data_IF_767965462339
#
_entry.id   IF_767965462339
#
_cell.length_a   1.000
_cell.length_b   1.000
_cell.length_c   1.000
_cell.angle_alpha   90.00
_cell.angle_beta   90.00
_cell.angle_gamma   90.00
#
_symmetry.space_group_name_H-M   'P 1'
#
loop_
_entity.id
_entity.type
_entity.pdbx_description
1 polymer ?
#
# COMPACT_ATOMS: atom_id res chain seq x y z
N UNK A 1 67.50 -14.08 57.62
CA UNK A 1 69.03 -15.03 58.21
C UNK A 1 68.54 -16.12 56.91
N UNK A 2 69.57 -16.14 56.14
CA UNK A 2 70.22 -16.86 55.12
C UNK A 2 68.79 -17.70 54.11
N UNK A 3 69.27 -17.34 52.55
CA UNK A 3 70.81 -17.78 52.02
C UNK A 3 69.51 -18.38 50.84
N UNK A 4 69.42 -17.86 49.50
CA UNK A 4 70.48 -18.53 48.32
C UNK A 4 70.57 -19.86 47.84
N UNK A 5 70.03 -20.42 46.78
CA UNK A 5 70.55 -21.33 45.91
C UNK A 5 70.34 -20.91 44.54
N UNK A 6 71.28 -20.65 43.49
CA UNK A 6 70.95 -20.58 42.28
C UNK A 6 70.87 -21.98 41.54
N UNK A 7 69.70 -22.19 40.37
CA UNK A 7 70.08 -23.32 39.74
C UNK A 7 69.78 -22.69 37.67
N UNK A 8 71.26 -22.72 37.46
CA UNK A 8 70.72 -22.53 36.01
C UNK A 8 70.75 -23.46 35.12
N UNK A 9 69.59 -23.83 34.59
CA UNK A 9 69.10 -24.32 33.59
C UNK A 9 69.39 -23.61 31.95
N UNK A 10 70.76 -23.70 31.18
CA UNK A 10 70.76 -23.91 30.08
C UNK A 10 69.42 -24.53 29.26
N UNK A 11 68.21 -24.22 28.69
CA UNK A 11 67.43 -24.61 27.68
C UNK A 11 67.63 -24.17 26.59
N UNK A 12 68.47 -25.15 25.95
CA UNK A 12 68.63 -25.02 24.09
C UNK A 12 67.69 -24.79 23.13
N UNK A 13 67.67 -23.20 23.02
CA UNK A 13 66.90 -23.03 21.66
C UNK A 13 67.07 -23.98 20.02
N UNK A 14 66.22 -24.80 19.83
CA UNK A 14 66.38 -25.47 18.62
C UNK A 14 65.46 -24.46 17.48
N UNK A 15 65.89 -23.70 16.58
CA UNK A 15 64.95 -22.78 15.73
C UNK A 15 64.87 -23.71 14.63
N UNK A 16 63.13 -24.00 14.85
CA UNK A 16 62.38 -24.47 13.71
C UNK A 16 62.15 -23.36 12.91
N UNK A 17 62.78 -23.48 12.17
CA UNK A 17 61.87 -22.59 10.63
C UNK A 17 60.56 -22.72 10.22
N UNK A 18 59.60 -22.09 10.55
CA UNK A 18 58.16 -22.09 10.20
C UNK A 18 58.60 -21.67 9.13
N UNK A 19 58.33 -22.50 7.76
CA UNK A 19 57.66 -22.03 6.17
C UNK A 19 56.28 -21.42 6.45
N UNK A 20 56.56 -19.90 5.73
CA UNK A 20 55.25 -19.27 5.91
C UNK A 20 54.51 -20.24 5.10
N UNK A 21 53.30 -21.06 4.86
CA UNK A 21 52.31 -21.60 4.12
C UNK A 21 51.73 -20.64 3.41
N UNK A 22 51.97 -19.89 2.26
CA UNK A 22 51.40 -18.94 1.77
C UNK A 22 49.61 -19.38 1.31
N UNK A 23 48.62 -19.38 2.08
CA UNK A 23 47.18 -19.72 1.19
C UNK A 23 47.12 -18.71 0.83
N UNK A 24 47.50 -18.91 -0.50
CA UNK A 24 46.51 -17.56 -1.92
C UNK A 24 44.85 -18.36 -1.58
N UNK A 25 44.40 -17.64 -0.94
CA UNK A 25 42.86 -17.55 -0.96
C UNK A 25 42.58 -17.27 -2.17
N UNK A 26 42.60 -18.01 -3.58
CA UNK A 26 41.44 -17.52 -4.76
C UNK A 26 40.07 -17.55 -4.45
N UNK A 27 39.57 -16.21 -3.90
CA UNK A 27 38.36 -15.20 -4.43
C UNK A 27 38.05 -15.45 -5.78
N UNK A 28 37.73 -16.72 -6.12
CA UNK A 28 36.80 -16.65 -7.60
C UNK A 28 35.91 -15.69 -7.10
N UNK A 29 35.95 -14.28 -7.68
CA UNK A 29 34.38 -13.46 -8.02
C UNK A 29 34.03 -14.07 -8.94
N UNK A 30 33.14 -15.15 -8.48
CA UNK A 30 31.63 -15.05 -9.66
C UNK A 30 31.18 -13.57 -10.07
N UNK A 31 31.59 -12.91 -10.82
CA UNK A 31 30.65 -11.96 -11.23
C UNK A 31 29.91 -12.93 -12.40
N UNK A 32 28.46 -13.10 -11.53
CA UNK A 32 27.48 -13.40 -12.42
C UNK A 32 27.34 -12.11 -13.35
N UNK A 33 27.45 -12.08 -14.31
CA UNK A 33 27.11 -11.89 -15.44
C UNK A 33 25.94 -11.89 -15.93
N UNK A 34 24.67 -11.30 -15.38
CA UNK A 34 23.74 -11.52 -16.03
C UNK A 34 23.91 -10.20 -16.93
N UNK A 35 23.86 -10.70 -18.48
CA UNK A 35 23.98 -10.27 -19.40
C UNK A 35 22.73 -9.02 -19.15
N UNK A 36 22.69 -7.95 -18.60
CA UNK A 36 21.53 -6.81 -18.32
C UNK A 36 21.75 -6.80 -20.03
N UNK A 37 20.21 -6.67 -20.80
CA UNK A 37 20.19 -6.06 -21.89
C UNK A 37 20.33 -4.48 -21.86
N UNK A 38 21.17 -4.10 -22.45
CA UNK A 38 21.32 -2.32 -22.29
C UNK A 38 20.39 -2.01 -23.30
N UNK A 39 19.18 -1.15 -22.77
CA UNK A 39 18.61 -0.77 -24.01
C UNK A 39 18.93 0.70 -24.21
N UNK A 40 18.87 1.27 -25.82
CA UNK A 40 19.07 2.90 -25.97
C UNK A 40 18.29 3.64 -25.23
N UNK A 41 19.18 5.03 -25.31
CA UNK A 41 17.83 6.19 -25.14
C UNK A 41 17.54 6.74 -26.23
N UNK A 42 16.57 6.09 -26.67
CA UNK A 42 16.17 6.30 -27.92
C UNK A 42 14.23 5.70 -27.78
N UNK A 43 13.29 6.30 -29.18
CA UNK A 43 11.75 6.10 -28.50
C UNK A 43 12.12 4.58 -28.40
N UNK A 44 12.63 3.58 -29.24
CA UNK A 44 12.27 2.22 -29.27
C UNK A 44 12.96 1.86 -28.26
N UNK A 45 14.17 1.83 -28.14
CA UNK A 45 14.38 1.46 -26.42
C UNK A 45 13.73 1.60 -25.32
N UNK A 46 13.31 2.94 -25.15
CA UNK A 46 12.86 3.36 -23.92
C UNK A 46 11.74 2.82 -23.77
N UNK A 47 10.80 2.55 -24.80
CA UNK A 47 9.40 1.57 -25.50
C UNK A 47 10.28 -0.17 -24.76
N UNK A 48 10.60 -0.88 -25.43
CA UNK A 48 11.49 -2.45 -24.92
C UNK A 48 11.34 -2.38 -23.63
N UNK A 49 12.34 -1.11 -23.48
CA UNK A 49 12.67 -1.26 -21.47
C UNK A 49 11.21 -1.20 -20.54
N UNK A 50 10.44 -0.57 -20.94
CA UNK A 50 9.53 -0.13 -20.07
C UNK A 50 8.53 -1.74 -20.27
N UNK A 51 8.72 -1.69 -21.53
CA UNK A 51 7.62 -3.28 -21.52
C UNK A 51 7.90 -4.56 -20.81
N UNK A 52 9.19 -4.19 -21.12
CA UNK A 52 10.06 -5.90 -20.27
C UNK A 52 10.03 -5.52 -18.91
N UNK A 53 10.13 -4.32 -18.24
CA UNK A 53 10.31 -3.88 -16.73
C UNK A 53 8.77 -4.33 -16.55
N UNK A 54 7.48 -3.89 -17.24
CA UNK A 54 6.56 -4.23 -16.66
C UNK A 54 6.05 -6.19 -17.07
N UNK A 55 6.87 -6.87 -17.96
CA UNK A 55 6.08 -8.19 -18.30
C UNK A 55 7.12 -9.12 -17.23
N UNK A 56 8.38 -8.50 -16.78
CA UNK A 56 8.87 -9.57 -15.90
C UNK A 56 8.61 -9.02 -14.00
N UNK A 57 7.84 -8.11 -13.89
CA UNK A 57 7.60 -7.40 -12.18
C UNK A 57 6.30 -6.94 -11.94
N UNK A 58 5.57 -7.14 -13.37
CA UNK A 58 4.16 -6.61 -12.56
C UNK A 58 3.74 -7.90 -12.00
N UNK A 59 2.15 -7.74 -11.38
CA UNK A 59 1.89 -8.82 -10.60
C UNK A 59 0.80 -9.31 -10.33
N UNK A 60 -0.49 -8.33 -11.50
CA UNK A 60 -1.58 -9.08 -12.10
C UNK A 60 -2.24 -9.13 -13.11
N UNK A 61 -1.07 -9.97 -13.89
CA UNK A 61 -1.11 -10.37 -15.51
C UNK A 61 -2.63 -11.24 -15.74
N UNK A 62 -2.25 -12.17 -14.83
CA UNK A 62 -3.18 -13.57 -14.47
C UNK A 62 -4.84 -12.90 -14.35
N UNK A 63 -4.52 -12.19 -13.25
CA UNK A 63 -5.62 -11.55 -12.73
C UNK A 63 -6.86 -10.63 -13.27
N UNK A 64 -6.03 -10.16 -14.01
CA UNK A 64 -6.76 -8.90 -15.41
C UNK A 64 -6.39 -9.36 -16.70
N UNK A 65 -5.97 -10.82 -16.84
CA UNK A 65 -6.48 -11.43 -17.77
C UNK A 65 -7.87 -11.98 -17.82
N UNK A 66 -8.01 -12.58 -16.27
CA UNK A 66 -9.19 -13.37 -16.15
C UNK A 66 -10.40 -12.56 -16.07
N UNK A 67 -10.40 -11.42 -15.39
CA UNK A 67 -11.10 -10.14 -15.24
C UNK A 67 -11.44 -9.55 -16.38
N UNK A 68 -10.89 -9.12 -17.58
CA UNK A 68 -11.06 -8.22 -18.81
C UNK A 68 -10.14 -8.57 -20.10
N UNK A 69 -10.02 -9.67 -19.61
CA UNK A 69 -9.09 -10.20 -20.63
C UNK A 69 -7.89 -9.52 -21.74
N UNK A 70 -7.19 -9.31 -20.17
CA UNK A 70 -5.90 -8.49 -20.77
C UNK A 70 -5.13 -9.25 -21.31
N UNK A 71 -4.09 -9.07 -22.45
CA UNK A 71 -2.94 -9.63 -23.10
C UNK A 71 -1.99 -8.91 -23.44
N UNK A 72 -0.78 -9.02 -22.53
CA UNK A 72 0.68 -8.37 -22.58
C UNK A 72 1.34 -8.10 -23.74
N UNK A 73 1.40 -9.17 -24.75
CA UNK A 73 1.72 -9.37 -25.64
C UNK A 73 0.71 -8.89 -26.47
N UNK A 74 -0.21 -9.09 -26.96
CA UNK A 74 -0.91 -8.05 -27.83
C UNK A 74 -0.44 -6.65 -27.51
N UNK A 75 -0.70 -6.13 -26.59
CA UNK A 75 -0.56 -4.77 -26.35
C UNK A 75 0.91 -4.52 -26.84
N UNK A 76 1.71 -5.07 -26.94
CA UNK A 76 3.34 -4.91 -27.01
C UNK A 76 2.94 -4.77 -28.96
N UNK A 77 2.38 -5.28 -29.37
CA UNK A 77 1.83 -5.41 -30.88
C UNK A 77 1.57 -4.28 -31.39
N UNK A 78 0.32 -3.88 -30.78
CA UNK A 78 -0.27 -2.39 -30.60
C UNK A 78 0.62 -1.11 -30.49
N UNK A 79 1.76 -1.22 -29.48
CA UNK A 79 2.27 -0.23 -29.10
C UNK A 79 3.28 0.15 -29.90
N UNK A 80 4.34 -1.02 -30.04
CA UNK A 80 5.52 -1.09 -30.80
C UNK A 80 5.55 -0.10 -31.90
N UNK A 81 4.79 -0.21 -32.35
CA UNK A 81 4.56 -0.12 -34.23
C UNK A 81 4.48 1.66 -33.97
N UNK A 82 4.03 2.07 -32.68
CA UNK A 82 4.10 3.81 -32.73
C UNK A 82 5.12 4.26 -31.95
N UNK A 83 6.11 3.18 -31.48
CA UNK A 83 7.14 3.95 -30.65
C UNK A 83 8.37 4.02 -31.90
N UNK A 84 8.55 3.36 -33.22
CA UNK A 84 9.64 3.73 -34.23
C UNK A 84 9.55 5.06 -34.58
N UNK A 85 10.65 5.50 -35.22
CA UNK A 85 11.01 6.85 -35.33
C UNK A 85 11.45 7.95 -34.37
N UNK A 86 11.39 8.93 -34.94
CA UNK A 86 11.88 10.12 -33.88
C UNK A 86 10.64 10.63 -33.36
N UNK A 87 10.41 10.63 -32.08
CA UNK A 87 9.80 10.80 -31.38
C UNK A 87 10.32 11.96 -30.45
N UNK A 88 9.00 13.14 -30.63
CA UNK A 88 9.40 13.77 -29.50
C UNK A 88 9.08 13.05 -27.88
N UNK A 89 9.87 13.97 -26.97
CA UNK A 89 9.74 13.41 -25.46
C UNK A 89 7.96 13.27 -25.02
N UNK A 90 7.25 14.13 -25.69
CA UNK A 90 6.12 14.21 -25.30
C UNK A 90 5.25 13.74 -25.98
N UNK A 91 5.32 12.79 -27.46
CA UNK A 91 4.94 11.93 -28.25
C UNK A 91 5.23 10.16 -27.70
N UNK A 92 6.36 10.11 -27.19
CA UNK A 92 6.56 9.41 -26.58
C UNK A 92 5.96 9.03 -25.37
N UNK A 93 6.06 9.84 -24.50
CA UNK A 93 5.28 9.94 -23.15
C UNK A 93 3.40 9.65 -23.29
N UNK A 94 3.03 9.90 -24.52
CA UNK A 94 1.61 9.76 -24.84
C UNK A 94 1.49 8.35 -24.77
N UNK A 95 2.85 7.45 -25.95
CA UNK A 95 2.42 6.07 -26.45
C UNK A 95 2.66 5.52 -24.97
N UNK A 96 3.88 5.93 -24.21
CA UNK A 96 4.00 4.94 -22.89
C UNK A 96 2.78 5.18 -21.97
N UNK A 97 2.33 5.97 -21.68
CA UNK A 97 1.42 6.46 -21.05
C UNK A 97 -0.32 5.82 -21.55
N UNK A 98 -0.29 5.45 -22.69
CA UNK A 98 -1.52 4.77 -23.08
C UNK A 98 -1.26 3.33 -22.81
N UNK A 99 -0.27 2.94 -23.07
CA UNK A 99 0.13 1.57 -23.07
C UNK A 99 -0.04 1.02 -21.69
N UNK A 100 0.60 1.68 -20.41
CA UNK A 100 0.69 1.35 -19.53
C UNK A 100 -1.05 1.33 -18.68
N UNK A 101 -1.89 2.52 -19.74
CA UNK A 101 -3.20 2.63 -19.33
C UNK A 101 -3.69 1.23 -19.35
N UNK A 102 -4.06 0.63 -20.14
CA UNK A 102 -4.21 -0.59 -20.61
C UNK A 102 -4.56 -2.09 -19.25
N UNK A 103 -3.28 -1.55 -18.05
CA UNK A 103 -3.44 -2.20 -16.91
C UNK A 103 -4.21 -1.56 -16.05
N UNK A 104 -4.86 -1.06 -16.27
CA UNK A 104 -5.72 -0.30 -15.23
C UNK A 104 -5.87 -0.26 -14.06
N UNK A 105 -4.66 -0.24 -13.80
CA UNK A 105 -4.20 0.05 -12.77
C UNK A 105 -3.42 1.16 -11.85
N UNK A 106 -4.11 1.82 -10.61
CA UNK A 106 -3.86 3.19 -10.20
C UNK A 106 -2.51 3.77 -9.68
N UNK A 107 -1.73 2.15 -9.32
CA UNK A 107 -0.36 1.98 -9.24
C UNK A 107 0.43 2.02 -10.49
N UNK A 108 0.04 1.78 -11.50
CA UNK A 108 1.11 2.05 -12.49
C UNK A 108 1.01 3.38 -12.92
N UNK A 109 2.45 4.20 -12.70
CA UNK A 109 2.32 5.42 -13.40
C UNK A 109 3.67 5.82 -13.45
N UNK A 110 3.68 6.92 -14.82
CA UNK A 110 5.43 7.03 -15.69
C UNK A 110 5.42 8.44 -15.15
N UNK A 111 6.40 8.77 -14.72
CA UNK A 111 7.25 9.95 -14.27
C UNK A 111 8.15 10.34 -14.80
N UNK A 112 8.58 11.80 -15.44
CA UNK A 112 8.70 12.78 -15.97
C UNK A 112 9.11 14.07 -15.33
N UNK A 113 10.21 14.66 -16.02
CA UNK A 113 10.34 15.86 -15.85
C UNK A 113 9.23 17.13 -15.83
N UNK A 114 8.06 16.76 -17.00
CA UNK A 114 7.34 17.44 -17.47
C UNK A 114 5.56 17.20 -17.23
N UNK A 115 5.72 15.99 -16.91
CA UNK A 115 3.99 15.07 -17.01
C UNK A 115 4.49 14.00 -16.20
N UNK A 116 2.99 13.31 -15.54
CA UNK A 116 2.93 12.20 -14.59
C UNK A 116 2.09 11.44 -15.39
N UNK A 117 2.17 10.51 -16.15
CA UNK A 117 1.14 9.33 -16.81
C UNK A 117 1.01 8.13 -15.46
N UNK A 118 -0.68 8.29 -15.95
CA UNK A 118 -1.45 7.84 -14.64
C UNK A 118 -3.35 7.46 -15.05
N UNK A 119 -3.37 6.40 -14.61
CA UNK A 119 -5.09 5.44 -14.71
C UNK A 119 -5.64 6.22 -13.41
N UNK A 120 -6.90 6.71 -14.00
CA UNK A 120 -7.45 7.79 -13.06
C UNK A 120 -9.30 6.87 -13.06
N UNK A 121 -9.56 6.43 -14.07
CA UNK A 121 -10.86 5.97 -14.23
C UNK A 121 -11.32 4.91 -13.08
N UNK A 122 -10.40 4.87 -12.05
CA UNK A 122 -10.77 3.08 -11.09
C UNK A 122 -11.62 4.67 -9.93
N UNK A 123 -11.56 6.11 -10.17
CA UNK A 123 -12.21 6.55 -9.17
C UNK A 123 -13.25 7.65 -10.37
N UNK A 124 -12.73 8.13 -11.54
CA UNK A 124 -13.50 9.37 -12.06
C UNK A 124 -14.63 8.75 -13.00
N UNK A 125 -14.65 7.30 -12.74
CA UNK A 125 -16.48 6.80 -13.80
C UNK A 125 -17.20 6.73 -12.71
N UNK A 126 -17.11 7.23 -11.04
CA UNK A 126 -17.87 6.53 -9.85
C UNK A 126 -18.58 8.37 -9.45
N UNK A 127 -19.33 8.07 -8.61
CA UNK A 127 -19.85 9.11 -7.63
C UNK A 127 -19.00 9.25 -6.86
N UNK A 128 -18.92 10.62 -6.12
CA UNK A 128 -17.79 10.97 -5.63
C UNK A 128 -17.87 10.47 -3.41
N UNK A 129 -19.31 10.35 -3.77
CA UNK A 129 -20.16 9.67 -2.35
C UNK A 129 -19.77 10.56 -1.08
N UNK A 130 -18.63 11.68 -0.94
CA UNK A 130 -18.33 12.72 -0.41
C UNK A 130 -18.19 14.08 -0.69
N UNK A 131 -18.26 15.36 0.72
CA UNK A 131 -18.85 16.55 0.66
C UNK A 131 -18.18 17.04 1.58
N UNK A 132 -17.00 17.68 1.02
CA UNK A 132 -16.02 18.26 2.26
C UNK A 132 -17.08 19.51 3.11
N UNK A 133 -18.00 19.79 2.53
CA UNK A 133 -18.78 20.55 3.32
C UNK A 133 -19.62 20.30 3.98
N UNK A 134 -20.13 18.96 4.16
CA UNK A 134 -21.20 18.22 5.32
C UNK A 134 -20.26 17.67 6.12
N UNK A 135 -19.01 17.17 5.74
CA UNK A 135 -17.86 16.91 6.56
C UNK A 135 -17.65 17.79 7.77
N UNK A 136 -17.40 19.23 7.18
CA UNK A 136 -16.66 20.72 8.06
C UNK A 136 -18.18 20.66 8.93
N UNK A 137 -19.32 20.08 8.42
CA UNK A 137 -20.29 20.88 9.37
C UNK A 137 -20.53 19.61 10.72
N UNK A 138 -20.25 18.39 10.27
CA UNK A 138 -20.70 17.63 11.36
C UNK A 138 -18.97 17.85 12.35
N UNK A 139 -17.93 18.03 12.02
CA UNK A 139 -16.97 18.85 12.77
C UNK A 139 -16.90 19.86 13.30
N UNK A 140 -17.67 21.04 12.95
CA UNK A 140 -17.74 21.97 13.37
C UNK A 140 -16.93 23.04 13.44
N UNK A 141 -16.43 23.39 14.13
CA UNK A 141 -15.37 24.83 14.96
C UNK A 141 -14.73 24.63 16.01
N UNK A 142 -15.32 23.29 17.05
CA UNK A 142 -14.80 23.11 18.13
C UNK A 142 -14.36 21.26 18.41
N UNK A 143 -13.90 21.04 16.79
CA UNK A 143 -13.10 19.42 16.97
C UNK A 143 -11.97 19.83 17.49
N UNK A 144 -11.52 18.58 17.52
CA UNK A 144 -9.61 17.83 17.88
C UNK A 144 -8.83 17.62 17.04
N UNK A 145 -7.48 17.68 17.02
CA UNK A 145 -6.75 16.89 15.92
C UNK A 145 -6.33 16.52 16.94
N UNK A 146 -5.55 15.01 16.89
CA UNK A 146 -4.20 13.81 17.02
C UNK A 146 -4.01 13.63 15.76
N UNK A 147 -2.26 14.25 15.38
CA UNK A 147 -1.55 13.68 14.70
C UNK A 147 -2.91 13.99 12.99
N UNK A 148 -2.98 13.52 11.95
CA UNK A 148 -3.93 13.13 10.97
C UNK A 148 -5.27 13.01 11.20
N UNK A 149 -6.19 13.07 12.56
CA UNK A 149 -6.92 12.82 12.72
C UNK A 149 -7.74 14.10 13.34
N UNK A 150 -8.67 14.12 12.72
CA UNK A 150 -9.92 15.16 13.21
C UNK A 150 -10.92 14.55 13.66
N UNK A 151 -11.38 14.88 14.94
CA UNK A 151 -12.25 14.02 15.35
C UNK A 151 -12.94 15.24 16.40
N UNK A 152 -14.68 14.63 17.24
CA UNK A 152 -14.97 15.40 17.51
C UNK A 152 -16.58 14.39 18.60
N UNK A 153 -17.12 14.57 19.61
CA UNK A 153 -18.44 14.25 19.95
C UNK A 153 -19.68 14.36 19.42
N UNK A 154 -20.32 13.39 18.38
CA UNK A 154 -21.53 14.16 18.05
C UNK A 154 -22.54 14.36 18.97
N UNK A 155 -23.84 15.46 19.03
CA UNK A 155 -25.09 15.79 19.86
C UNK A 155 -25.11 14.15 20.28
N UNK A 156 -25.44 13.08 19.81
CA UNK A 156 -26.06 11.88 20.19
C UNK A 156 -24.86 10.78 20.80
N UNK A 157 -24.18 11.10 21.31
CA UNK A 157 -22.68 10.78 22.02
C UNK A 157 -22.13 9.50 21.09
N UNK A 158 -22.29 10.14 19.93
CA UNK A 158 -21.29 9.22 19.11
C UNK A 158 -20.02 9.61 18.69
N UNK A 159 -18.77 9.12 18.67
CA UNK A 159 -17.62 9.98 18.23
C UNK A 159 -17.55 9.46 16.77
N UNK A 160 -16.83 11.11 16.59
CA UNK A 160 -16.72 11.37 14.87
C UNK A 160 -15.56 11.48 14.72
N UNK A 161 -14.90 10.47 14.01
CA UNK A 161 -12.95 10.94 13.11
C UNK A 161 -12.85 11.05 12.11
N UNK A 162 -12.78 11.60 11.45
CA UNK A 162 -11.91 12.11 10.08
C UNK A 162 -10.51 11.73 9.69
N UNK A 163 -10.08 10.39 8.71
CA UNK A 163 -8.80 10.89 8.36
C UNK A 163 -8.71 10.74 7.03
N UNK A 164 -8.09 11.61 6.53
CA UNK A 164 -8.07 11.67 5.01
C UNK A 164 -6.81 11.26 4.08
N UNK A 165 -5.51 11.23 4.68
CA UNK A 165 -4.37 10.38 3.94
C UNK A 165 -4.08 9.14 5.36
N UNK A 166 -3.54 8.14 4.47
CA UNK A 166 -2.70 7.71 6.12
C UNK A 166 -0.69 7.89 5.57
N UNK A 167 -0.73 8.83 4.78
CA UNK A 167 0.74 9.58 4.28
C UNK A 167 0.61 10.11 6.15
N UNK A 168 -0.73 10.84 6.52
CA UNK A 168 -0.42 11.76 7.66
C UNK A 168 0.19 11.25 8.80
N UNK A 169 0.95 11.68 9.45
CA UNK A 169 1.41 10.61 10.44
C UNK A 169 0.56 10.78 11.89
N UNK A 170 0.87 9.31 12.77
CA UNK A 170 0.05 9.97 14.11
C UNK A 170 0.91 8.72 15.26
N UNK A 171 0.91 8.77 16.32
CA UNK A 171 1.43 7.60 17.05
C UNK A 171 0.61 7.36 17.67
N UNK A 172 1.30 6.08 18.37
CA UNK A 172 0.15 5.38 19.97
C UNK A 172 -0.67 6.71 20.34
N UNK A 173 0.46 7.41 21.24
CA UNK A 173 -0.27 8.38 22.17
C UNK A 173 -1.57 9.61 21.23
N UNK A 174 -1.25 9.60 20.22
CA UNK A 174 -2.62 10.19 19.19
C UNK A 174 -3.76 9.31 19.37
N UNK A 175 -3.47 8.05 18.48
CA UNK A 175 -4.41 7.22 19.19
C UNK A 175 -5.36 6.90 20.31
N UNK A 176 -4.02 7.18 21.66
CA UNK A 176 -4.91 6.57 22.74
C UNK A 176 -5.69 7.81 23.33
N UNK A 177 -5.28 9.56 22.56
CA UNK A 177 -6.51 10.42 23.20
C UNK A 177 -7.83 10.60 22.42
N UNK A 178 -7.67 9.95 20.86
CA UNK A 178 -8.75 9.94 20.62
C UNK A 178 -9.65 8.85 21.16
N UNK A 179 -9.06 7.68 21.80
CA UNK A 179 -10.05 6.42 22.11
C UNK A 179 -10.89 7.04 23.55
N UNK A 180 -9.66 7.81 24.29
CA UNK A 180 -9.88 8.28 25.82
C UNK A 180 -10.76 9.27 25.80
N UNK A 181 -10.89 10.21 24.44
CA UNK A 181 -11.62 11.05 24.49
C UNK A 181 -13.01 10.75 24.08
N UNK A 182 -13.39 9.33 22.89
CA UNK A 182 -14.40 8.72 23.20
C UNK A 182 -14.98 8.04 23.88
N UNK A 183 -14.52 7.52 24.99
CA UNK A 183 -14.36 6.49 25.91
C UNK A 183 -15.94 6.22 26.50
N UNK A 184 -16.66 7.35 26.76
CA UNK A 184 -18.12 7.81 27.33
C UNK A 184 -19.30 6.88 25.57
N UNK A 185 -18.47 7.34 24.71
CA UNK A 185 -19.36 7.35 23.35
C UNK A 185 -20.13 5.81 23.17
N UNK A 186 -20.83 6.11 22.63
CA UNK A 186 -21.96 4.50 22.14
C UNK A 186 -21.34 3.57 21.33
N UNK A 187 -20.92 4.48 20.25
CA UNK A 187 -19.61 3.70 19.67
C UNK A 187 -19.14 4.77 18.95
N UNK A 188 -18.51 4.51 17.32
CA UNK A 188 -17.53 5.16 16.84
C UNK A 188 -17.95 5.21 15.09
N UNK A 189 -17.70 6.54 14.83
CA UNK A 189 -17.79 6.44 13.48
C UNK A 189 -16.12 6.99 13.05
N UNK A 190 -15.61 6.06 11.70
CA UNK A 190 -14.03 6.54 11.20
C UNK A 190 -14.65 6.78 10.13
N UNK A 191 -14.55 7.83 9.59
CA UNK A 191 -14.59 8.14 8.19
C UNK A 191 -13.36 8.64 7.66
N UNK A 192 -13.04 7.60 6.19
CA UNK A 192 -11.97 7.23 5.52
C UNK A 192 -11.81 7.66 4.22
N UNK A 193 -13.47 8.16 3.80
CA UNK A 193 -13.46 8.46 2.75
C UNK A 193 -12.60 9.73 1.72
N UNK A 194 -12.68 9.65 0.60
CA UNK A 194 -11.00 10.41 0.16
C UNK A 194 -9.41 10.14 0.46
N UNK A 195 -9.75 9.07 1.43
CA UNK A 195 -8.36 8.44 1.67
C UNK A 195 -7.53 7.84 0.37
N UNK A 196 -6.74 8.01 -0.14
CA UNK A 196 -5.64 7.69 -1.28
C UNK A 196 -5.05 6.66 -0.64
N UNK A 197 -4.74 6.63 0.31
CA UNK A 197 -3.82 5.58 1.07
C UNK A 197 -2.40 6.25 1.16
N UNK A 198 -1.37 6.04 1.65
CA UNK A 198 0.18 5.97 2.01
C UNK A 198 0.32 5.09 2.84
N UNK A 199 1.16 5.11 4.23
CA UNK A 199 2.02 4.29 4.78
C UNK A 199 1.55 3.28 5.29
N UNK A 200 1.55 1.71 4.55
CA UNK A 200 1.15 0.58 5.44
C UNK A 200 0.87 0.18 6.57
N UNK A 201 2.32 0.87 7.45
CA UNK A 201 2.55 0.64 8.68
C UNK A 201 1.35 1.62 9.79
N UNK A 202 1.35 2.70 9.18
CA UNK A 202 -0.37 3.65 9.75
C UNK A 202 -2.01 2.47 9.99
N UNK A 203 -1.79 2.00 8.93
CA UNK A 203 -3.09 1.10 8.35
C UNK A 203 -2.95 0.11 9.16
N UNK A 204 -1.82 -0.35 9.51
CA UNK A 204 -1.69 -1.73 10.34
C UNK A 204 -2.02 -1.13 12.06
N UNK A 205 -1.44 -0.06 12.29
CA UNK A 205 -1.26 0.61 13.88
C UNK A 205 -2.70 0.69 14.15
N UNK A 206 -3.50 1.92 13.32
CA UNK A 206 -5.01 2.37 13.52
C UNK A 206 -5.43 0.77 13.50
N UNK A 207 -5.55 -0.20 12.64
CA UNK A 207 -6.45 -1.47 12.65
C UNK A 207 -6.00 -2.31 13.90
N UNK A 208 -4.99 -2.04 14.32
CA UNK A 208 -4.55 -2.97 15.50
C UNK A 208 -5.12 -2.49 16.93
N UNK A 209 -5.89 -1.01 17.05
CA UNK A 209 -6.57 -0.56 18.15
C UNK A 209 -8.19 -1.38 18.16
N UNK A 210 -8.87 -2.16 17.15
CA UNK A 210 -9.74 -2.44 17.31
C UNK A 210 -10.18 -4.17 17.25
N UNK A 211 -8.78 -4.43 17.34
CA UNK A 211 -8.64 -6.29 17.85
C UNK A 211 -7.92 -6.64 19.34
N UNK A 212 -8.95 -7.76 19.70
CA UNK A 212 -8.73 -8.19 20.35
C UNK A 212 -7.92 -9.57 20.59
N UNK A 213 -7.35 -10.35 20.11
CA UNK A 213 -6.01 -11.24 19.82
C UNK A 213 -5.39 -11.26 18.14
N UNK A 214 -4.54 -11.39 18.15
CA UNK A 214 -3.89 -11.81 16.82
C UNK A 214 -4.96 -12.62 15.78
N UNK A 215 -5.40 -11.56 15.10
CA UNK A 215 -6.01 -12.07 14.17
C UNK A 215 -5.44 -12.00 12.49
N UNK A 216 -5.77 -13.00 11.94
CA UNK A 216 -5.22 -13.39 10.20
C UNK A 216 -6.35 -12.29 9.17
N UNK A 217 -5.81 -11.73 8.45
CA UNK A 217 -6.64 -10.71 7.91
C UNK A 217 -6.17 -10.73 6.46
N UNK A 218 -5.45 -11.58 5.82
CA UNK A 218 -5.06 -12.23 4.47
C UNK A 218 -3.35 -12.42 4.23
N UNK A 219 -3.27 -12.13 2.70
CA UNK A 219 -2.49 -12.96 2.02
C UNK A 219 -1.47 -12.00 1.33
N UNK A 220 -0.23 -12.04 1.14
CA UNK A 220 0.97 -11.17 0.13
C UNK A 220 1.68 -12.59 -0.41
N UNK A 221 1.90 -12.19 -1.47
CA UNK A 221 2.49 -12.90 -1.92
C UNK A 221 4.18 -11.81 -2.49
N UNK A 222 5.35 -12.78 -3.32
CA UNK A 222 6.81 -11.88 -3.90
C UNK A 222 6.92 -12.47 -4.93
N UNK A 223 7.22 -12.02 -5.74
CA UNK A 223 8.00 -12.23 -7.16
C UNK A 223 8.89 -13.04 -6.72
N UNK A 224 9.57 -14.37 -7.25
CA UNK A 224 10.57 -14.38 -7.60
C UNK A 224 11.03 -15.28 -8.41
N UNK A 225 10.79 -15.02 -9.87
CA UNK A 225 11.05 -14.99 -10.86
C UNK A 225 10.72 -13.87 -12.10
N UNK A 226 11.20 -14.45 -13.30
CA UNK A 226 10.42 -13.33 -14.18
C UNK A 226 9.36 -13.88 -14.86
N UNK A 227 8.61 -15.14 -14.94
CA UNK A 227 7.48 -15.25 -15.40
C UNK A 227 6.23 -14.50 -14.88
N UNK A 228 5.51 -14.40 -15.44
CA UNK A 228 4.17 -13.93 -15.02
C UNK A 228 3.45 -14.31 -13.82
N UNK A 229 3.82 -15.90 -13.25
CA UNK A 229 3.75 -16.46 -12.22
C UNK A 229 4.31 -16.94 -11.31
N UNK A 230 5.50 -16.77 -11.73
CA UNK A 230 6.68 -16.78 -11.03
C UNK A 230 6.08 -16.01 -9.04
N UNK A 231 6.06 -16.50 -8.18
CA UNK A 231 5.56 -16.32 -7.02
C UNK A 231 5.98 -16.71 -5.91
N UNK A 232 6.38 -16.28 -4.61
CA UNK A 232 6.21 -16.76 -3.43
C UNK A 232 4.89 -17.93 -3.33
N UNK A 233 5.39 -18.86 -2.70
CA UNK A 233 3.99 -19.07 -1.53
C UNK A 233 3.12 -17.97 -1.08
N UNK A 234 1.70 -18.23 -0.86
CA UNK A 234 0.90 -16.75 0.13
C UNK A 234 1.96 -16.94 1.58
N UNK A 235 1.92 -15.64 1.75
CA UNK A 235 2.32 -15.36 3.42
C UNK A 235 1.23 -14.65 3.61
N UNK A 236 0.92 -15.31 4.86
CA UNK A 236 -0.43 -15.22 5.88
C UNK A 236 -0.01 -13.70 6.62
N UNK A 237 -0.87 -12.81 6.87
CA UNK A 237 -0.78 -11.34 6.86
C UNK A 237 -1.79 -11.45 8.61
N UNK A 238 -1.47 -11.08 9.84
CA UNK A 238 -2.25 -10.99 10.98
C UNK A 238 -2.02 -9.33 11.70
N UNK A 239 -2.89 -9.22 12.18
CA UNK A 239 -2.95 -8.36 13.35
C UNK A 239 -3.19 -8.50 14.54
N UNK A 240 -1.97 -8.08 14.98
CA UNK A 240 -1.59 -8.02 16.45
C UNK A 240 -2.25 -7.33 17.43
N UNK A 241 -3.33 -7.16 18.63
CA UNK A 241 -3.89 -5.98 18.85
C UNK A 241 -3.17 -5.12 19.61
N UNK A 242 -3.08 -3.93 19.32
CA UNK A 242 -2.16 -2.97 20.18
C UNK A 242 -2.66 -3.46 21.76
N UNK A 243 -0.97 -3.38 22.58
CA UNK A 243 -0.93 -3.08 23.74
C UNK A 243 -1.50 -1.84 24.54
N UNK A 244 -1.72 -0.44 23.76
CA UNK A 244 -2.19 0.76 24.24
C UNK A 244 -3.80 0.59 23.97
N UNK A 245 -4.31 1.63 24.38
CA UNK A 245 -5.62 1.67 24.33
C UNK A 245 -6.39 1.11 23.02
N UNK A 246 -7.70 0.15 23.24
CA UNK A 246 -8.10 -0.76 22.10
C UNK A 246 -9.84 0.18 22.46
N UNK A 247 -10.13 0.26 21.49
CA UNK A 247 -11.32 0.03 20.81
C UNK A 247 -12.68 -0.98 20.71
N UNK A 248 -13.74 -0.85 22.13
CA UNK A 248 -13.86 -2.52 22.31
C UNK A 248 -15.65 -2.31 22.24
N UNK A 249 -16.36 -1.48 21.64
CA UNK A 249 -17.50 -0.84 21.23
C UNK A 249 -17.74 -1.09 19.82
N UNK A 250 -18.75 -1.01 18.66
CA UNK A 250 -19.44 -0.92 17.76
C UNK A 250 -18.56 0.31 16.62
N UNK A 251 -17.97 -0.01 16.23
CA UNK A 251 -17.30 0.97 14.78
C UNK A 251 -17.47 0.91 13.20
N UNK A 252 -18.37 2.02 12.81
CA UNK A 252 -18.42 2.34 11.18
C UNK A 252 -17.50 3.13 10.59
N UNK A 253 -16.87 1.90 9.95
CA UNK A 253 -16.13 2.51 8.76
C UNK A 253 -16.96 3.11 7.74
N UNK A 254 -16.59 4.49 7.16
CA UNK A 254 -17.41 4.88 6.05
C UNK A 254 -15.95 5.14 4.99
N UNK A 255 -17.13 5.00 3.58
CA UNK A 255 -15.91 4.29 2.79
C UNK A 255 -16.50 5.01 0.71
N UNK A 256 -15.82 5.31 -0.03
CA UNK A 256 -15.55 5.42 -1.07
C UNK A 256 -15.23 5.17 -1.65
N UNK A 257 -14.89 5.57 -3.14
CA UNK A 257 -14.34 5.14 -4.09
C UNK A 257 -13.12 5.44 -4.32
N UNK A 258 -12.10 6.59 -3.77
CA UNK A 258 -11.42 7.26 -3.29
C UNK A 258 -10.34 6.48 -2.36
N UNK A 259 -11.22 5.12 -1.60
CA UNK A 259 -10.53 4.82 -0.76
C UNK A 259 -9.20 3.41 -1.27
N UNK A 260 -8.13 3.89 -1.22
CA UNK A 260 -7.43 3.31 -1.91
C UNK A 260 -5.71 2.95 -1.40
N UNK A 261 -5.13 1.69 -2.13
CA UNK A 261 -4.20 1.40 -1.65
C UNK A 261 -3.81 1.23 -0.06
N UNK A 262 -3.38 1.71 0.74
CA UNK A 262 -3.29 1.16 2.14
C UNK A 262 -4.54 1.67 3.11
N UNK A 263 -5.19 2.37 2.44
CA UNK A 263 -6.39 3.00 2.86
C UNK A 263 -7.50 1.19 2.51
N UNK A 264 -7.41 0.89 1.21
CA UNK A 264 -8.02 -0.15 1.33
C UNK A 264 -7.82 -1.35 2.18
N UNK A 265 -6.33 -1.46 2.02
CA UNK A 265 -5.61 -2.78 3.03
C UNK A 265 -6.53 -2.51 4.37
N UNK A 266 -6.41 -1.50 4.74
CA UNK A 266 -7.09 -1.13 6.37
C UNK A 266 -8.20 -1.57 6.41
N UNK A 267 -9.07 -1.08 5.48
CA UNK A 267 -10.74 -1.85 4.90
C UNK A 267 -10.47 -3.37 4.93
N UNK A 268 -9.49 -3.62 4.20
CA UNK A 268 -9.93 -5.34 4.45
C UNK A 268 -9.50 -5.63 5.85
N UNK A 269 -8.27 -5.24 6.37
CA UNK A 269 -8.28 -5.95 8.29
C UNK A 269 -9.31 -5.47 9.22
N UNK A 270 -10.02 -3.88 8.52
CA UNK A 270 -11.79 -4.20 9.70
C UNK A 270 -12.82 -5.19 8.75
N UNK A 271 -13.04 -5.26 7.61
CA UNK A 271 -13.43 -6.66 7.57
C UNK A 271 -13.22 -7.77 8.79
N UNK A 272 -12.38 -7.64 9.18
CA UNK A 272 -11.82 -8.86 10.35
C UNK A 272 -12.06 -8.63 11.65
N UNK A 273 -12.08 -7.31 11.24
CA UNK A 273 -12.60 -6.87 12.89
C UNK A 273 -14.18 -7.22 13.35
N UNK A 274 -14.33 -7.48 15.19
CA UNK A 274 -15.31 -7.87 15.14
C UNK A 274 -16.63 -7.49 16.02
N UNK A 275 -16.47 -6.14 15.78
CA UNK A 275 -17.19 -4.58 16.20
C UNK A 275 -17.39 -3.54 15.00
N UNK A 276 -16.68 -4.47 14.07
CA UNK A 276 -16.94 -2.94 12.57
C UNK A 276 -17.73 -3.39 11.66
N UNK A 277 -18.15 -2.56 10.95
CA UNK A 277 -19.23 -2.14 9.67
C UNK A 277 -18.34 -1.13 8.63
N UNK A 278 -18.47 -1.85 7.77
CA UNK A 278 -18.03 -1.14 6.49
C UNK A 278 -19.45 -0.71 5.93
N UNK A 279 -19.22 1.07 5.66
CA UNK A 279 -20.39 1.58 5.07
C UNK A 279 -20.29 2.54 4.14
N UNK A 280 -20.81 2.50 2.82
CA UNK A 280 -20.62 3.34 1.49
C UNK A 280 -20.70 2.65 0.70
N UNK A 281 -19.65 3.06 -0.05
CA UNK A 281 -19.17 2.33 -1.54
C UNK A 281 -18.47 1.73 -1.34
N UNK A 282 -17.68 0.73 -2.34
CA UNK A 282 -16.92 -0.21 -3.12
C UNK A 282 -15.71 0.81 -3.11
N UNK A 283 -14.89 0.04 -2.82
CA UNK A 283 -13.64 1.19 -2.10
C UNK A 283 -12.68 0.91 -3.78
N UNK A 284 -12.14 1.60 -3.83
CA UNK A 284 -10.84 2.17 -5.26
C UNK A 284 -9.43 0.79 -5.37
N UNK A 285 -9.35 0.13 -4.19
CA UNK A 285 -8.76 -1.34 -4.84
C UNK A 285 -6.78 -0.73 -4.40
N UNK A 286 -6.12 -1.41 -5.33
CA UNK A 286 -4.80 -0.89 -4.97
C UNK A 286 -4.07 -1.57 -4.01
N UNK A 287 -4.47 -2.87 -4.27
CA UNK A 287 -4.09 -3.91 -3.20
C UNK A 287 -2.40 -4.67 -3.63
N UNK A 288 -1.79 -4.07 -4.90
CA UNK A 288 -0.41 -4.22 -5.15
C UNK A 288 0.52 -3.46 -4.32
N UNK A 289 1.20 -4.41 -4.11
CA UNK A 289 2.41 -3.17 -3.07
C UNK A 289 3.34 -2.74 -4.50
N UNK A 290 3.82 -1.41 -4.36
CA UNK A 290 4.34 -0.68 -5.44
C UNK A 290 5.80 -0.96 -5.65
N UNK A 291 5.99 -0.85 -6.72
CA UNK A 291 7.87 -1.23 -7.10
C UNK A 291 8.06 0.44 -7.99
N UNK A 292 9.17 0.35 -8.14
CA UNK A 292 9.47 1.81 -8.99
C UNK A 292 11.01 1.13 -10.02
N UNK A 293 11.10 1.20 -11.24
CA UNK A 293 11.99 1.35 -12.20
C UNK A 293 12.29 2.32 -12.83
N UNK A 294 13.66 2.42 -13.71
CA UNK A 294 14.14 3.61 -14.31
C UNK A 294 13.99 2.89 -15.81
N UNK A 295 13.88 4.08 -16.67
CA UNK A 295 14.18 3.75 -18.24
C UNK A 295 15.76 4.58 -18.25
N UNK A 296 15.20 3.69 -19.75
CA UNK A 296 17.16 4.58 -19.99
C UNK A 296 17.20 5.97 -20.05
N UNK A 297 16.33 6.87 -20.76
CA UNK A 297 15.56 8.30 -20.45
C UNK A 297 16.11 9.13 -19.15
N UNK A 298 16.00 8.44 -18.06
CA UNK A 298 15.52 8.73 -17.18
C UNK A 298 14.62 8.78 -16.65
N UNK A 299 13.15 8.73 -17.02
CA UNK A 299 11.90 8.53 -16.69
C UNK A 299 11.93 7.27 -15.92
N UNK A 300 10.41 7.22 -14.78
CA UNK A 300 10.55 6.21 -13.65
C UNK A 300 9.12 5.87 -13.83
N UNK A 301 9.22 4.71 -13.69
CA UNK A 301 7.76 3.76 -14.07
C UNK A 301 7.55 2.94 -12.98
N UNK A 302 6.40 3.16 -11.95
CA UNK A 302 5.72 2.00 -10.48
C UNK A 302 5.18 1.87 -11.11
N UNK A 303 4.98 0.41 -10.63
CA UNK A 303 4.13 -0.37 -10.73
C UNK A 303 3.86 -1.56 -9.45
N UNK A 304 2.59 -2.51 -9.46
CA UNK A 304 2.72 -3.03 -8.49
C UNK A 304 3.16 -4.13 -9.11
N UNK A 305 4.28 -4.95 -7.76
CA UNK A 305 4.73 -6.20 -7.91
C UNK A 305 4.11 -7.48 -6.84
N UNK A 306 4.08 -7.11 -5.55
CA UNK A 306 3.10 -8.08 -4.87
C UNK A 306 2.04 -7.82 -4.36
N UNK A 307 1.42 -8.98 -5.11
CA UNK A 307 -0.27 -8.93 -4.97
C UNK A 307 -0.48 -9.17 -3.39
N UNK A 308 -1.43 -8.55 -2.90
CA UNK A 308 -1.64 -8.94 -1.40
C UNK A 308 -3.81 -9.51 -1.90
N UNK A 309 -4.40 -10.11 -0.92
CA UNK A 309 -4.85 -10.59 -0.79
C UNK A 309 -6.10 -10.77 0.51
N UNK A 310 -7.29 -11.14 0.62
CA UNK A 310 -8.15 -11.30 1.45
C UNK A 310 -7.82 -12.41 2.68
N UNK A 311 -8.53 -12.81 3.27
CA UNK A 311 -8.63 -14.11 4.27
C UNK A 311 -8.98 -15.32 3.89
N UNK A 312 -10.04 -14.63 2.79
CA UNK A 312 -10.57 -16.12 1.49
C UNK A 312 -9.61 -16.27 0.35
N UNK A 313 -8.33 -15.81 0.48
CA UNK A 313 -7.72 -15.28 -0.60
C UNK A 313 -8.10 -14.81 -2.09
N UNK A 314 -9.00 -14.02 -1.80
CA UNK A 314 -9.59 -12.97 -3.23
C UNK A 314 -8.89 -11.91 -3.06
N UNK A 315 -8.23 -11.73 -4.55
CA UNK A 315 -8.02 -10.24 -4.82
C UNK A 315 -8.31 -9.11 -4.34
N UNK A 316 -7.95 -8.05 -4.02
CA UNK A 316 -8.70 -6.88 -3.16
C UNK A 316 -8.45 -5.80 -4.54
N UNK A 317 -7.79 -6.00 -5.59
CA UNK A 317 -6.99 -5.01 -6.28
C UNK A 317 -7.99 -4.12 -7.13
N UNK A 318 -9.51 -4.43 -7.10
CA UNK A 318 -10.57 -3.98 -7.42
C UNK A 318 -11.31 -3.48 -6.57
N UNK A 319 -11.08 -3.22 -5.52
CA UNK A 319 -11.75 -2.75 -4.12
C UNK A 319 -12.42 -4.08 -3.49
N UNK A 320 -13.08 -3.52 -2.19
CA UNK A 320 -13.82 -4.04 -1.41
C UNK A 320 -15.25 -3.65 -1.19
N UNK A 321 -16.53 -4.62 -0.99
CA UNK A 321 -17.37 -4.34 -0.84
C UNK A 321 -17.63 -3.76 0.77
N UNK A 322 -18.48 -2.42 0.40
CA UNK A 322 -19.10 -2.63 2.33
C UNK A 322 -19.87 -3.65 2.37
N UNK A 323 -20.57 -3.31 4.03
CA UNK A 323 -21.49 -4.34 4.78
C UNK A 323 -22.55 -3.89 4.21
N UNK A 324 -22.70 -2.43 3.42
CA UNK A 324 -24.37 -1.72 3.61
C UNK A 324 -23.45 -0.72 2.36
N UNK A 325 -24.33 -1.09 1.47
CA UNK A 325 -24.00 0.42 0.48
C UNK A 325 -25.06 1.15 0.41
N UNK A 326 -24.63 2.54 1.05
CA UNK A 326 -25.45 4.10 1.18
C UNK A 326 -24.60 5.42 0.27
N UNK A 327 -25.80 5.99 -0.44
CA UNK A 327 -25.50 7.23 -1.29
C UNK A 327 -25.81 8.07 -0.49
N UNK A 328 -24.33 9.01 -0.86
CA UNK A 328 -25.02 10.27 -0.58
C UNK A 328 -26.30 11.09 -1.42
N UNK A 329 -26.94 11.23 -0.91
CA UNK A 329 -28.82 11.81 -1.36
C UNK A 329 -28.68 13.22 -1.54
N UNK A 330 -28.88 13.72 -2.51
CA UNK A 330 -29.16 15.19 -2.64
C UNK A 330 -30.30 15.58 -1.72
N UNK A 331 -31.34 14.60 -1.36
CA UNK A 331 -32.79 15.41 -0.36
C UNK A 331 -31.87 15.70 0.94
N UNK A 332 -30.78 14.94 0.96
CA UNK A 332 -30.31 14.56 2.15
C UNK A 332 -28.89 16.01 2.34
N UNK A 333 -28.37 16.35 1.44
CA UNK A 333 -27.57 17.19 1.24
C UNK A 333 -28.09 18.47 1.42
N UNK A 334 -29.47 18.83 1.13
CA UNK A 334 -29.97 20.05 0.67
C UNK A 334 -30.16 20.40 1.93
N UNK A 335 -30.54 19.71 3.22
CA UNK A 335 -31.35 20.10 4.81
C UNK A 335 -29.21 19.95 5.52
N UNK A 336 -28.00 19.76 4.60
CA UNK A 336 -26.87 20.09 5.00
C UNK A 336 -26.79 17.76 5.95
N UNK A 337 -27.50 17.30 5.98
CA UNK A 337 -27.42 15.83 6.42
C UNK A 337 -26.17 15.03 5.50
N UNK A 338 -25.41 14.24 5.77
CA UNK A 338 -24.68 13.10 5.10
C UNK A 338 -25.55 12.21 5.08
N UNK A 339 -25.91 11.04 4.17
CA UNK A 339 -26.63 10.01 4.18
C UNK A 339 -26.06 9.07 4.79
N UNK A 340 -24.25 9.38 5.02
CA UNK A 340 -23.70 8.08 5.54
C UNK A 340 -23.67 7.88 6.73
N UNK A 341 -22.98 9.04 7.12
CA UNK A 341 -23.19 9.90 8.40
C UNK A 341 -24.17 9.52 9.06
N UNK A 342 -25.58 9.66 8.90
CA UNK A 342 -26.58 9.30 9.63
C UNK A 342 -27.03 7.85 9.40
N UNK A 343 -27.03 7.38 8.21
CA UNK A 343 -27.28 6.05 8.27
C UNK A 343 -26.11 5.17 9.55
N UNK A 344 -24.99 5.78 9.75
CA UNK A 344 -23.84 4.89 10.36
C UNK A 344 -24.10 5.62 12.15
N UNK A 345 -24.70 6.22 12.20
CA UNK A 345 -25.40 6.94 13.22
C UNK A 345 -26.37 6.32 13.99
N UNK A 346 -27.91 5.70 13.40
CA UNK A 346 -28.41 5.00 13.26
C UNK A 346 -27.77 3.36 13.42
N UNK A 347 -27.00 2.90 12.74
CA UNK A 347 -26.83 1.31 13.18
C UNK A 347 -25.82 1.52 14.45
N UNK A 348 -25.63 2.24 15.16
CA UNK A 348 -24.44 2.76 16.24
C UNK A 348 -25.34 2.27 17.35
N UNK A 349 -26.88 2.55 17.12
CA UNK A 349 -27.56 2.69 18.54
C UNK A 349 -28.61 1.61 18.32
N UNK A 350 -28.87 1.00 17.39
CA UNK A 350 -29.71 -0.36 17.19
C UNK A 350 -28.71 -1.50 18.26
#
# INVERSE_FOLDING_TARGET
MMRKIIGNHKISVKRWLILPLLFTFHFSLFTSCVDEVEYEDNAQGNFEALWKIIDEHYCYFDYKQHEYGLDWQEIYNIYNVRAIGDLSNEQLFEVLTEMLGELRDGHVNLYTAFDNGRYWHWHEDYPTNFSDTLQRRYLGTDYRIAGGLMYKILDDQIGYAYYGSFSSPFGEGNLDEVIKHFAFCRGMILDIRGNGGGELTNAEMLAARFFNEKTHVGYIQHKTGKGHNDFSKMEPQYIEPSSNLRWQKGVVILTNREVFSAANEFVKYMKCAPMAKIVGDHTGGGAGLPFTSSLPNGWTVRFSACPMYDRNRQHTEFGIDPDYFVTLKDEDYVKGEDSLIEFARKLLVE
#
